data_IF_393475348666
#
_entry.id   IF_393475348666
#
_cell.length_a   1.000
_cell.length_b   1.000
_cell.length_c   1.000
_cell.angle_alpha   90.00
_cell.angle_beta   90.00
_cell.angle_gamma   90.00
#
_symmetry.space_group_name_H-M   'P 1'
#
loop_
_entity.id
_entity.type
_entity.pdbx_description
1 polymer ?
#
# COMPACT_ATOMS: atom_id res chain seq x y z
N UNK A 1 -2.91 -16.16 11.55
CA UNK A 1 -4.03 -15.33 10.43
C UNK A 1 -4.02 -15.79 9.19
N UNK A 2 -4.94 -16.15 8.44
CA UNK A 2 -5.72 -16.54 7.88
C UNK A 2 -5.74 -15.51 6.30
N UNK A 3 -5.19 -15.56 4.96
CA UNK A 3 -5.29 -14.82 3.98
C UNK A 3 -6.34 -13.69 4.18
N UNK A 4 -7.41 -14.13 4.22
CA UNK A 4 -8.99 -13.02 4.38
C UNK A 4 -8.84 -12.34 5.53
N UNK A 5 -8.76 -12.93 6.32
CA UNK A 5 -8.79 -11.81 7.84
C UNK A 5 -7.07 -10.65 7.41
N UNK A 6 -6.37 -10.86 6.94
CA UNK A 6 -5.18 -9.82 6.81
C UNK A 6 -5.62 -9.04 5.63
N UNK A 7 -6.11 -9.03 4.28
CA UNK A 7 -6.76 -8.66 3.23
C UNK A 7 -8.03 -7.62 3.68
N UNK A 8 -8.76 -7.87 4.89
CA UNK A 8 -9.65 -7.50 5.21
C UNK A 8 -9.24 -6.26 6.07
N UNK A 9 -7.90 -6.25 6.98
CA UNK A 9 -7.97 -5.20 7.54
C UNK A 9 -7.15 -3.73 6.52
N UNK A 10 -6.33 -4.75 5.61
CA UNK A 10 -6.15 -3.64 4.42
C UNK A 10 -7.67 -2.41 4.12
N UNK A 11 -8.30 -3.34 3.70
CA UNK A 11 -9.87 -3.11 2.93
C UNK A 11 -10.37 -1.97 4.41
N UNK A 12 -10.03 -1.82 5.48
CA UNK A 12 -10.39 -0.99 6.43
C UNK A 12 -9.48 0.29 6.89
N UNK A 13 -8.52 -0.28 6.58
CA UNK A 13 -7.19 1.04 6.82
C UNK A 13 -7.18 2.07 6.17
N UNK A 14 -6.95 2.88 6.53
CA UNK A 14 -6.59 4.60 5.80
C UNK A 14 -5.62 4.95 5.07
N UNK A 15 -4.63 4.01 6.08
CA UNK A 15 -2.86 4.65 5.61
C UNK A 15 -2.24 3.15 6.09
N UNK A 16 -1.19 2.77 4.86
CA UNK A 16 -0.69 1.83 5.18
C UNK A 16 1.29 2.19 4.77
N UNK A 17 1.74 1.64 5.54
CA UNK A 17 3.44 1.41 5.29
C UNK A 17 4.02 0.86 4.35
N UNK A 18 4.45 1.80 3.04
CA UNK A 18 5.39 0.99 1.59
C UNK A 18 6.64 0.85 1.91
N UNK A 19 7.16 -0.37 2.04
CA UNK A 19 8.53 -0.64 1.79
C UNK A 19 9.01 -0.69 0.83
N UNK A 20 10.21 -0.08 -0.17
CA UNK A 20 10.95 -0.48 -1.10
C UNK A 20 12.07 -0.86 -1.19
N UNK A 21 12.85 -1.07 -1.76
CA UNK A 21 14.08 -1.12 -2.13
C UNK A 21 14.87 -1.03 -2.83
N UNK A 22 16.01 -0.17 -2.87
CA UNK A 22 17.09 0.66 -3.98
C UNK A 22 18.23 -0.80 -4.46
N UNK A 23 18.74 -0.74 -5.58
CA UNK A 23 19.51 -1.42 -6.32
C UNK A 23 20.57 -1.55 -5.58
N UNK A 24 20.95 -1.12 -4.06
CA UNK A 24 21.94 -1.33 -3.20
C UNK A 24 21.47 -2.23 -2.15
N UNK A 25 20.21 -2.64 -1.84
CA UNK A 25 20.13 -3.17 -1.22
C UNK A 25 18.85 -2.18 -0.14
N UNK A 26 18.78 -0.93 0.02
CA UNK A 26 18.76 0.57 1.00
C UNK A 26 17.44 -0.10 1.06
N UNK A 27 16.77 0.24 1.95
CA UNK A 27 15.33 -0.04 2.58
C UNK A 27 14.64 1.49 2.73
N UNK A 28 13.19 1.72 1.85
CA UNK A 28 13.04 3.11 1.92
C UNK A 28 11.05 2.67 2.43
N UNK A 29 11.07 3.46 3.12
CA UNK A 29 9.39 3.73 3.95
C UNK A 29 8.90 4.79 4.20
N UNK A 30 7.68 4.37 3.35
CA UNK A 30 6.96 5.71 3.13
C UNK A 30 5.27 5.22 3.91
N UNK A 31 4.82 5.98 4.15
CA UNK A 31 2.96 6.01 4.48
C UNK A 31 2.54 6.63 2.96
N UNK A 32 1.56 5.75 2.60
CA UNK A 32 0.68 5.71 1.30
C UNK A 32 -1.09 5.93 1.87
N UNK A 33 -1.80 6.67 1.20
CA UNK A 33 -3.01 5.72 0.52
C UNK A 33 -3.18 4.63 -0.24
N UNK A 34 -4.54 3.83 -0.14
CA UNK A 34 -4.39 2.80 -0.92
C UNK A 34 -5.60 2.56 -1.24
N UNK A 35 -5.85 1.57 -2.19
CA UNK A 35 -7.10 1.09 -2.29
C UNK A 35 -6.65 -0.79 -2.87
N UNK A 36 -7.74 -1.46 -1.35
CA UNK A 36 -7.42 -3.26 -2.67
C UNK A 36 -8.63 -3.33 -3.29
N UNK A 37 -8.05 -4.22 -4.55
CA UNK A 37 -8.93 -4.59 -5.55
C UNK A 37 -8.54 -6.28 -5.92
N UNK A 38 -9.08 -6.95 -4.99
CA UNK A 38 -8.66 -8.61 -5.32
C UNK A 38 -7.69 -8.49 -4.57
N UNK A 39 -6.36 -9.13 -5.37
CA UNK A 39 -5.32 -9.22 -5.05
C UNK A 39 -4.33 -8.35 -5.35
N UNK A 40 -4.89 -7.46 -5.80
CA UNK A 40 -3.84 -6.32 -6.08
C UNK A 40 -4.40 -5.25 -5.11
N UNK A 41 -3.37 -4.07 -4.93
CA UNK A 41 -3.45 -3.11 -3.87
C UNK A 41 -3.04 -2.14 -5.33
N UNK A 42 -3.84 -0.79 -5.00
CA UNK A 42 -3.59 0.38 -5.75
C UNK A 42 -2.75 1.68 -4.96
N UNK A 43 -2.36 2.37 -5.86
CA UNK A 43 -2.03 3.73 -5.09
C UNK A 43 -1.46 4.55 -6.02
N UNK A 44 -1.60 5.70 -5.46
CA UNK A 44 -0.95 7.13 -5.99
C UNK A 44 0.04 7.72 -5.77
N UNK A 45 0.86 8.16 -6.91
CA UNK A 45 1.99 8.92 -6.26
C UNK A 45 1.82 10.63 -6.67
N UNK A 46 0.71 11.09 -5.72
CA UNK A 46 0.63 12.30 -5.95
C UNK A 46 1.18 13.15 -4.84
N UNK A 47 2.06 13.66 -5.79
CA UNK A 47 3.11 14.66 -5.23
C UNK A 47 2.69 15.86 -5.92
N UNK A 48 2.83 17.15 -4.96
CA UNK A 48 2.42 18.52 -5.92
C UNK A 48 3.22 19.27 -5.40
N UNK A 49 4.50 20.02 -4.91
CA UNK A 49 4.94 19.30 -6.48
C UNK A 49 5.97 18.36 -5.79
N UNK A 50 6.14 17.38 -7.05
CA UNK A 50 7.05 16.34 -7.15
C UNK A 50 8.61 16.03 -6.68
N UNK A 51 8.50 15.65 -5.08
CA UNK A 51 9.12 15.95 -4.72
C UNK A 51 10.61 14.46 -4.91
N UNK A 52 11.46 14.77 -4.89
CA UNK A 52 12.91 13.82 -5.41
C UNK A 52 12.66 12.25 -4.18
N UNK A 53 11.91 12.73 -3.17
CA UNK A 53 11.47 11.44 -2.49
C UNK A 53 10.27 10.11 -3.46
N UNK A 54 9.37 11.01 -4.14
CA UNK A 54 8.28 10.54 -4.72
C UNK A 54 8.44 9.61 -6.17
N UNK A 55 9.58 10.28 -6.53
CA UNK A 55 10.37 9.45 -7.38
C UNK A 55 11.61 8.52 -7.11
N UNK A 56 11.99 8.33 -5.91
CA UNK A 56 12.83 7.42 -5.47
C UNK A 56 11.80 6.19 -5.60
N UNK A 57 10.58 6.00 -4.78
CA UNK A 57 9.88 5.10 -4.81
C UNK A 57 9.89 4.40 -6.19
N UNK A 58 9.27 5.07 -7.20
CA UNK A 58 9.33 5.13 -8.38
C UNK A 58 10.45 3.90 -9.03
N UNK A 59 11.63 4.84 -8.75
CA UNK A 59 13.11 4.01 -9.26
C UNK A 59 13.17 3.07 -8.36
N UNK A 60 12.93 2.85 -7.42
CA UNK A 60 13.11 1.61 -6.50
C UNK A 60 12.17 0.70 -7.41
N UNK A 61 10.69 0.83 -7.68
CA UNK A 61 9.72 -0.32 -8.13
C UNK A 61 10.59 -0.86 -9.21
N UNK A 62 10.97 0.09 -9.65
CA UNK A 62 11.43 -0.46 -11.09
C UNK A 62 12.88 -0.92 -11.28
N UNK A 63 13.69 -0.66 -10.44
CA UNK A 63 14.99 -1.59 -10.09
C UNK A 63 14.57 -2.80 -9.47
N UNK A 64 13.74 -2.86 -8.47
CA UNK A 64 14.00 -4.23 -7.34
C UNK A 64 11.70 -4.25 -7.37
N UNK A 65 11.19 -4.66 -8.06
CA UNK A 65 9.67 -4.92 -7.61
C UNK A 65 9.68 -5.91 -6.33
N UNK A 66 9.72 -6.02 -5.83
CA UNK A 66 9.46 -6.95 -4.34
C UNK A 66 9.49 -5.55 -3.20
N UNK A 67 8.27 -5.80 -2.74
CA UNK A 67 7.84 -4.43 -1.84
C UNK A 67 7.07 -5.42 -1.16
N UNK A 68 6.84 -4.43 0.42
CA UNK A 68 6.13 -5.16 1.32
C UNK A 68 4.98 -3.67 1.66
N UNK A 69 4.08 -4.40 2.59
CA UNK A 69 3.10 -3.05 2.97
C UNK A 69 2.71 -3.39 4.30
N UNK A 70 2.04 -2.48 5.68
CA UNK A 70 2.13 -2.73 6.69
C UNK A 70 1.05 -1.92 7.03
N UNK A 71 -0.32 -2.17 7.71
CA UNK A 71 -1.19 -1.63 8.39
C UNK A 71 -1.37 -1.97 9.63
N UNK A 72 -1.68 -1.56 10.46
CA UNK A 72 -1.30 -1.79 12.01
C UNK A 72 -2.51 -0.95 12.92
N UNK A 73 -2.24 -1.93 14.34
CA UNK A 73 -3.44 -1.08 15.07
C UNK A 73 -2.50 -1.23 16.41
N UNK A 74 -2.26 -0.12 17.74
CA UNK A 74 -1.70 0.25 18.35
C UNK A 74 -2.65 0.83 19.31
N UNK A 75 -2.81 0.37 20.51
CA UNK A 75 -3.78 1.12 21.49
C UNK A 75 -2.57 0.60 22.66
N UNK A 76 -3.04 1.46 24.03
CA UNK A 76 -2.44 1.60 25.34
C UNK A 76 -2.67 -0.11 26.26
N UNK A 77 -3.73 -0.16 25.46
CA UNK A 77 -4.52 -2.08 25.71
C UNK A 77 -3.60 -2.95 25.04
N UNK A 78 -2.89 -3.33 25.08
CA UNK A 78 -2.35 -4.58 24.52
C UNK A 78 -2.71 -5.70 24.11
N UNK A 79 -4.28 -5.63 24.42
CA UNK A 79 -4.83 -6.99 24.10
C UNK A 79 -5.67 -6.40 22.69
N UNK A 80 -6.06 -5.14 22.25
CA UNK A 80 -6.23 -5.05 21.15
C UNK A 80 -5.67 -4.92 20.06
N UNK A 81 -4.01 -4.85 20.09
CA UNK A 81 -2.98 -4.70 18.95
C UNK A 81 -2.90 -5.82 18.03
N UNK A 82 -3.13 -5.17 16.55
CA UNK A 82 -3.10 -6.27 15.33
C UNK A 82 -1.83 -5.79 14.50
N UNK A 83 -1.42 -6.88 13.67
CA UNK A 83 -0.79 -5.66 12.14
C UNK A 83 -1.54 -7.11 11.08
N UNK A 84 -1.22 -6.46 10.21
CA UNK A 84 -1.42 -6.84 8.78
C UNK A 84 -0.20 -6.83 8.03
N UNK A 85 0.22 -7.71 7.07
CA UNK A 85 1.08 -7.16 5.98
C UNK A 85 0.72 -7.91 4.89
N UNK A 86 1.26 -7.35 3.66
CA UNK A 86 0.95 -7.43 2.44
C UNK A 86 2.66 -7.64 1.64
N UNK A 87 2.83 -8.96 1.37
CA UNK A 87 4.36 -8.87 0.30
C UNK A 87 3.99 -9.48 -1.30
N UNK A 88 4.36 -8.22 -2.24
CA UNK A 88 3.95 -8.85 -3.18
C UNK A 88 5.20 -8.09 -4.19
N UNK A 89 4.90 -7.93 -5.29
CA UNK A 89 5.08 -7.48 -6.18
C UNK A 89 4.53 -5.94 -7.17
N UNK A 90 5.75 -5.45 -7.17
CA UNK A 90 5.17 -3.82 -7.43
C UNK A 90 4.93 -3.25 -9.08
N UNK A 91 4.97 -2.65 -9.87
CA UNK A 91 4.99 -1.81 -10.74
C UNK A 91 4.44 -0.28 -11.13
N UNK A 92 5.12 0.38 -11.95
CA UNK A 92 4.35 1.34 -11.93
C UNK A 92 3.02 1.08 -13.13
N UNK A 93 1.82 1.71 -13.53
CA UNK A 93 1.13 1.81 -13.96
C UNK A 93 0.78 2.83 -14.78
N UNK A 94 0.85 3.13 -15.84
CA UNK A 94 0.82 4.16 -16.75
C UNK A 94 -0.58 4.68 -17.38
N UNK A 95 -1.67 3.42 -17.33
CA UNK A 95 -2.92 3.47 -17.54
C UNK A 95 -3.94 4.17 -16.35
N UNK A 96 -3.81 3.65 -15.13
CA UNK A 96 -4.08 4.74 -13.98
C UNK A 96 -6.05 4.61 -13.87
N UNK A 97 -6.43 4.02 -15.03
CA UNK A 97 -7.59 3.89 -14.61
C UNK A 97 -8.77 2.80 -13.93
N UNK A 98 -7.69 1.50 -13.82
CA UNK A 98 -8.18 1.07 -12.35
C UNK A 98 -8.16 1.36 -11.09
N UNK A 99 -7.13 1.98 -10.85
CA UNK A 99 -6.56 2.83 -9.60
C UNK A 99 -7.18 3.75 -9.56
N UNK A 100 -7.45 4.57 -10.50
CA UNK A 100 -8.23 5.52 -9.94
C UNK A 100 -9.69 5.24 -9.53
N UNK A 101 -10.67 4.33 -10.50
CA UNK A 101 -11.72 3.91 -10.01
C UNK A 101 -11.52 2.92 -8.55
N UNK A 102 -10.88 2.20 -8.09
CA UNK A 102 -10.55 2.15 -6.52
C UNK A 102 -10.39 2.89 -6.07
N UNK A 103 -9.44 3.95 -6.08
CA UNK A 103 -8.80 4.71 -4.96
C UNK A 103 -10.60 5.59 -4.57
N UNK A 104 -10.94 6.21 -6.19
CA UNK A 104 -12.10 6.85 -5.84
C UNK A 104 -13.16 6.40 -5.25
N UNK A 105 -13.86 4.94 -4.98
CA UNK A 105 -14.09 4.24 -3.83
C UNK A 105 -14.37 4.38 -2.67
N UNK A 106 -12.70 4.43 -2.37
CA UNK A 106 -12.00 4.38 -1.01
C UNK A 106 -12.36 5.80 -0.62
N UNK A 107 -11.66 6.52 -1.31
CA UNK A 107 -11.21 7.94 -0.29
C UNK A 107 -12.30 9.17 -1.37
N UNK A 108 -13.48 9.92 -0.60
CA UNK A 108 -14.31 10.79 -1.39
C UNK A 108 -13.43 12.16 -1.86
N UNK A 109 -12.00 12.28 -1.38
CA UNK A 109 -11.27 13.53 -2.00
C UNK A 109 -10.66 12.76 -3.39
N UNK A 110 -10.40 11.77 -3.71
CA UNK A 110 -10.52 11.21 -5.15
C UNK A 110 -11.79 11.17 -6.24
N UNK A 111 -13.00 11.41 -5.75
CA UNK A 111 -13.92 11.43 -6.59
C UNK A 111 -14.32 12.62 -7.23
N UNK A 112 -13.88 13.78 -6.04
CA UNK A 112 -14.09 15.18 -6.87
C UNK A 112 -12.79 15.48 -7.62
N UNK A 113 -11.64 15.03 -7.09
CA UNK A 113 -10.51 15.11 -7.64
C UNK A 113 -9.49 14.25 -8.17
N UNK A 114 -9.81 13.48 -9.09
CA UNK A 114 -9.13 12.29 -9.48
C UNK A 114 -7.71 12.51 -9.28
N UNK A 115 -6.57 11.20 -8.99
CA UNK A 115 -5.42 11.27 -8.84
C UNK A 115 -4.51 11.61 -10.33
N UNK A 116 -3.53 12.21 -10.55
CA UNK A 116 -3.24 12.20 -11.80
C UNK A 116 -2.06 11.48 -11.79
N UNK A 117 -1.73 10.81 -10.94
CA UNK A 117 -0.76 9.76 -11.08
C UNK A 117 0.80 10.26 -11.08
N UNK A 118 1.93 9.35 -11.26
CA UNK A 118 1.67 8.43 -11.61
C UNK A 118 1.37 7.37 -10.62
N UNK A 119 0.34 6.31 -11.26
CA UNK A 119 0.05 5.23 -10.38
C UNK A 119 1.25 3.75 -10.35
N UNK A 120 0.90 3.43 -8.68
CA UNK A 120 1.56 1.66 -8.56
C UNK A 120 0.41 1.04 -8.41
N UNK A 121 1.12 -0.47 -8.77
CA UNK A 121 -0.09 -1.85 -8.90
C UNK A 121 1.16 -2.71 -7.88
N UNK A 122 0.42 -3.44 -6.99
CA UNK A 122 1.08 -4.01 -5.93
C UNK A 122 0.25 -5.83 -6.60
N UNK A 123 0.65 -6.63 -7.24
CA UNK A 123 0.32 -8.05 -6.80
C UNK A 123 0.90 -8.52 -5.84
N UNK A 124 -0.40 -8.36 -4.64
CA UNK A 124 -0.04 -9.52 -3.73
C UNK A 124 0.05 -10.87 -3.46
N UNK A 125 1.23 -11.47 -3.32
CA UNK A 125 1.67 -13.10 -3.30
C UNK A 125 1.34 -13.20 -1.63
N UNK A 126 1.82 -12.88 -0.63
CA UNK A 126 1.60 -12.92 0.58
C UNK A 126 0.91 -12.35 1.37
N UNK A 127 -0.57 -12.36 2.15
CA UNK A 127 -0.92 -11.86 2.76
C UNK A 127 -0.63 -12.45 4.68
N UNK A 128 -0.40 -12.15 5.53
CA UNK A 128 0.40 -12.63 6.79
C UNK A 128 -0.77 -11.27 7.42
N UNK A 129 -0.81 -11.61 8.96
CA UNK A 129 -0.81 -10.71 10.40
C UNK A 129 -0.91 -11.96 11.48
N UNK A 130 -1.16 -10.85 12.35
CA UNK A 130 -1.26 -11.46 14.05
C UNK A 130 -2.28 -10.55 14.63
N UNK A 131 -2.74 -10.97 15.69
CA UNK A 131 -3.88 -10.72 16.36
C UNK A 131 -3.94 -10.88 18.05
N UNK A 132 -3.33 -9.82 18.70
CA UNK A 132 -3.53 -10.30 20.25
C UNK A 132 -4.61 -10.45 20.74
N UNK A 133 -6.00 -10.52 20.32
CA UNK A 133 -7.18 -10.95 20.88
C UNK A 133 -7.30 -12.32 20.11
N UNK A 134 -6.48 -13.02 19.23
CA UNK A 134 -6.65 -14.21 18.94
C UNK A 134 -5.74 -15.50 19.03
N UNK A 135 -4.35 -14.25 20.18
CA UNK A 135 -2.72 -14.90 20.17
C UNK A 135 -2.79 -15.37 21.73
#
# INVERSE_FOLDING_TARGET
MDSGWARGRFGVARVARLATVDDLGRPHLVPIVFAVDGSVIHSAVDAKPKSSRALRRLANISENPQVSLLVDYYDEDWTQLWWARADGRARVDDDGRTAISALARRYPQYREAPPDGPFIAITVERWSGWSAADG
#
